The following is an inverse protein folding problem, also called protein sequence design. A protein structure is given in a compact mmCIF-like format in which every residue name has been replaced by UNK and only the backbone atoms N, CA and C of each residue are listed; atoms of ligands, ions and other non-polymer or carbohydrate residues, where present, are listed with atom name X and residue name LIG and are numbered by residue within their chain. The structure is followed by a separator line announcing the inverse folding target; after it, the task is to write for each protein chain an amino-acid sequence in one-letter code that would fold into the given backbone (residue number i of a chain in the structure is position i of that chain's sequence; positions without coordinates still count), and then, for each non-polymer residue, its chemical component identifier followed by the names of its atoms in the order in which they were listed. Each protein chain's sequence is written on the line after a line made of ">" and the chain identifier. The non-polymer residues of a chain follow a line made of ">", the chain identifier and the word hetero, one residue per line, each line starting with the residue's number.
data_IF_900679495878
#
_entry.id   IF_900679495878
#
_cell.length_a   1.000
_cell.length_b   1.000
_cell.length_c   1.000
_cell.angle_alpha   90.00
_cell.angle_beta   90.00
_cell.angle_gamma   90.00
#
_symmetry.space_group_name_H-M   'P 1'
#
loop_
_entity.id
_entity.type
_entity.pdbx_description
1 polymer ?
#
# COMPACT_ATOMS: atom_id res chain seq x y z
N UNK A 1 -3.72 10.86 4.61
CA UNK A 1 -2.09 11.62 4.30
C UNK A 1 -1.31 10.97 3.39
N UNK A 2 -0.63 11.70 1.72
CA UNK A 2 0.03 11.22 1.28
C UNK A 2 1.53 11.94 1.30
N UNK A 3 2.27 10.78 1.54
CA UNK A 3 3.42 11.65 2.28
C UNK A 3 4.62 11.18 0.71
N UNK A 4 5.21 11.87 -0.15
CA UNK A 4 6.17 11.96 -0.79
C UNK A 4 7.42 12.28 -0.61
N UNK A 5 8.59 11.57 -0.23
CA UNK A 5 10.11 11.58 -0.33
C UNK A 5 10.41 11.47 -1.46
N UNK A 6 11.63 12.41 -2.22
CA UNK A 6 11.63 12.44 -3.46
C UNK A 6 12.36 11.07 -4.16
N UNK A 7 12.12 10.12 -3.85
CA UNK A 7 12.63 8.70 -4.23
C UNK A 7 10.98 7.46 -4.42
N UNK A 8 10.13 7.91 -3.32
CA UNK A 8 8.95 6.90 -3.83
C UNK A 8 7.63 7.91 -4.04
N UNK A 9 7.11 7.15 -4.89
CA UNK A 9 5.49 7.39 -5.24
C UNK A 9 4.67 6.73 -4.72
N UNK A 10 3.53 7.08 -4.12
CA UNK A 10 2.20 6.66 -3.48
C UNK A 10 1.18 6.49 -4.64
N UNK A 11 1.01 5.27 -5.22
CA UNK A 11 -0.27 4.82 -5.79
C UNK A 11 -0.96 4.31 -5.14
N UNK A 12 -2.36 4.91 -5.79
CA UNK A 12 -4.02 4.15 -4.89
C UNK A 12 -4.52 3.81 -5.95
N UNK A 13 -4.60 2.50 -6.64
CA UNK A 13 -5.55 1.93 -7.74
C UNK A 13 -6.52 1.34 -7.49
N UNK A 14 -7.73 2.02 -8.41
CA UNK A 14 -9.27 1.27 -8.10
C UNK A 14 -9.91 2.32 -8.96
N UNK A 15 -11.35 1.54 -8.66
CA UNK A 15 -12.27 2.61 -8.91
C UNK A 15 -12.49 3.55 -7.65
N UNK A 16 -12.27 5.04 -8.47
CA UNK A 16 -12.50 6.19 -7.43
C UNK A 16 -13.85 6.25 -7.70
N UNK A 17 -14.29 6.65 -6.05
CA UNK A 17 -15.57 7.49 -5.91
C UNK A 17 -15.17 9.03 -6.20
N UNK A 18 -16.15 9.50 -7.05
CA UNK A 18 -15.82 11.30 -7.47
C UNK A 18 -15.69 12.18 -6.25
N UNK A 19 -16.42 11.58 -4.55
CA UNK A 19 -16.03 12.33 -3.35
C UNK A 19 -14.42 12.12 -3.08
N UNK A 20 -14.05 10.93 -3.13
CA UNK A 20 -12.42 10.12 -3.20
C UNK A 20 -11.50 11.11 -3.57
N UNK A 21 -11.87 11.14 -5.24
CA UNK A 21 -11.10 12.05 -6.17
C UNK A 21 -10.79 13.54 -6.16
N UNK A 22 -12.12 14.10 -5.24
CA UNK A 22 -12.03 15.65 -4.98
C UNK A 22 -11.51 15.63 -3.79
N UNK A 23 -11.29 15.07 -2.74
CA UNK A 23 -10.28 15.07 -1.79
C UNK A 23 -8.91 15.58 -2.33
N UNK A 24 -9.14 13.90 -2.97
CA UNK A 24 -6.94 13.72 -3.41
C UNK A 24 -6.68 14.70 -4.21
N UNK A 25 -7.60 15.80 -4.83
CA UNK A 25 -7.40 16.94 -6.15
C UNK A 25 -6.31 17.87 -5.27
N UNK A 26 -6.30 18.01 -4.13
CA UNK A 26 -5.57 19.14 -3.09
C UNK A 26 -4.31 18.34 -2.33
N UNK A 27 -3.87 17.51 -2.77
CA UNK A 27 -2.71 16.46 -2.59
C UNK A 27 -1.57 16.44 -4.22
N UNK A 28 -0.22 15.71 -3.68
CA UNK A 28 0.63 15.59 -4.90
C UNK A 28 0.25 14.17 -5.22
N UNK A 29 -0.94 13.32 -4.61
CA UNK A 29 -1.08 11.93 -4.79
C UNK A 29 -1.52 11.93 -6.81
N UNK A 30 -0.50 11.08 -7.28
CA UNK A 30 -1.11 10.28 -8.68
C UNK A 30 -2.09 9.84 -8.58
N UNK A 31 -3.65 9.75 -9.48
CA UNK A 31 -4.43 8.93 -9.78
C UNK A 31 -4.52 8.39 -10.43
N UNK A 32 -4.54 6.88 -10.70
CA UNK A 32 -4.60 6.20 -12.19
C UNK A 32 -5.80 5.41 -12.01
N UNK A 33 -6.59 5.86 -13.24
CA UNK A 33 -7.74 4.84 -13.41
C UNK A 33 -7.63 3.76 -13.89
N UNK A 34 -8.54 2.82 -13.17
CA UNK A 34 -8.43 1.11 -13.85
C UNK A 34 -9.66 1.23 -14.29
N UNK A 35 -9.78 0.93 -15.46
CA UNK A 35 -11.33 0.09 -16.32
C UNK A 35 -11.44 -1.23 -16.14
N UNK A 36 -10.31 -1.79 -15.90
CA UNK A 36 -10.50 -3.13 -15.51
C UNK A 36 -10.43 -4.01 -14.50
N UNK A 37 -10.66 -3.01 -13.19
CA UNK A 37 -10.84 -3.21 -11.75
C UNK A 37 -11.98 -4.58 -11.62
N UNK A 38 -12.81 -4.66 -12.67
CA UNK A 38 -13.81 -6.00 -12.33
C UNK A 38 -13.11 -7.09 -12.90
N UNK A 39 -11.63 -7.14 -13.19
CA UNK A 39 -10.63 -8.62 -13.38
C UNK A 39 -9.81 -8.94 -12.12
N UNK A 40 -9.96 -8.37 -10.84
CA UNK A 40 -9.34 -8.62 -9.81
C UNK A 40 -8.56 -7.07 -9.46
N UNK A 41 -7.99 -7.71 -8.02
CA UNK A 41 -7.10 -6.98 -7.37
C UNK A 41 -5.88 -7.16 -8.07
N UNK A 42 -5.33 -7.74 -9.10
CA UNK A 42 -3.96 -7.80 -10.21
C UNK A 42 -4.10 -6.41 -10.75
N UNK A 43 -5.41 -6.41 -11.24
CA UNK A 43 -5.69 -5.05 -12.46
C UNK A 43 -5.10 -3.90 -11.82
N UNK A 44 -5.73 -3.74 -10.56
CA UNK A 44 -5.39 -2.19 -10.03
C UNK A 44 -4.33 -2.01 -9.93
N UNK A 45 -3.07 -3.48 -9.14
CA UNK A 45 -1.82 -3.31 -9.25
C UNK A 45 -1.13 -2.92 -10.21
N UNK A 46 -1.25 -3.89 -11.50
CA UNK A 46 -0.75 -3.36 -12.52
C UNK A 46 -0.70 -2.07 -13.17
N UNK A 47 -1.97 -1.96 -13.12
CA UNK A 47 -2.02 0.09 -13.36
C UNK A 47 -1.09 0.70 -12.50
N UNK A 48 -0.99 0.34 -11.40
CA UNK A 48 -0.47 0.98 -10.39
C UNK A 48 1.50 1.23 -10.75
N UNK A 49 1.62 -0.33 -10.80
CA UNK A 49 3.38 -0.71 -11.12
C UNK A 49 3.46 0.50 -12.14
N UNK A 50 2.81 -0.07 -13.58
CA UNK A 50 2.93 0.66 -14.66
C UNK A 50 3.21 1.94 -14.89
N UNK A 51 2.17 2.82 -13.85
CA UNK A 51 2.56 4.32 -13.67
C UNK A 51 3.58 4.68 -12.94
N UNK A 52 4.22 3.85 -11.93
CA UNK A 52 5.18 3.96 -11.49
C UNK A 52 6.36 3.82 -11.81
N UNK A 53 6.83 2.73 -12.65
CA UNK A 53 7.58 3.01 -13.81
C UNK A 53 7.87 3.90 -14.86
N UNK A 54 7.23 4.59 -14.98
CA UNK A 54 7.38 5.77 -15.86
C UNK A 54 8.87 6.87 -15.28
N UNK A 55 8.45 6.88 -13.70
CA UNK A 55 9.38 7.47 -13.03
C UNK A 55 10.49 6.61 -12.87
N UNK A 56 11.45 7.69 -12.49
CA UNK A 56 12.69 7.33 -12.15
C UNK A 56 13.16 7.32 -10.52
N UNK A 57 11.97 5.73 -10.18
CA UNK A 57 12.27 5.75 -8.50
C UNK A 57 13.15 4.06 -8.31
N UNK A 58 13.35 3.84 -7.39
CA UNK A 58 13.86 3.07 -6.66
C UNK A 58 13.49 1.32 -6.43
N UNK A 59 11.84 1.96 -6.22
CA UNK A 59 10.94 1.39 -5.49
C UNK A 59 9.81 1.58 -5.80
N UNK A 60 8.84 1.40 -4.75
CA UNK A 60 7.27 1.58 -4.05
C UNK A 60 6.62 1.23 -3.21
N UNK A 61 6.06 1.89 -2.76
CA UNK A 61 5.24 0.90 -1.38
C UNK A 61 3.39 0.65 -1.91
N UNK A 62 3.30 -0.63 -1.43
CA UNK A 62 2.18 -0.86 -1.90
C UNK A 62 1.47 -0.87 -0.71
N UNK A 63 -0.17 -0.33 -0.58
CA UNK A 63 -0.98 -0.42 0.64
C UNK A 63 -2.56 -0.67 -0.16
N UNK A 64 -3.30 -0.84 1.27
CA UNK A 64 -4.93 -0.94 0.60
C UNK A 64 -5.35 0.81 1.08
N UNK A 65 -6.44 1.04 0.52
CA UNK A 65 -7.78 2.10 1.24
C UNK A 65 -7.94 1.75 2.44
N UNK A 66 -8.55 0.55 3.19
CA UNK A 66 -8.56 -0.12 3.61
C UNK A 66 -8.08 0.23 5.47
N UNK A 67 -6.99 0.25 5.59
CA UNK A 67 -6.13 0.30 6.24
C UNK A 67 -6.18 1.92 6.88
N UNK A 68 -6.99 2.15 7.83
CA UNK A 68 -6.75 3.50 7.87
C UNK A 68 -5.82 4.40 9.01
N UNK A 69 -5.58 3.01 10.26
CA UNK A 69 -4.19 3.12 11.23
C UNK A 69 -2.40 3.19 10.41
N UNK A 70 -2.73 3.02 9.22
CA UNK A 70 -1.44 3.32 8.32
C UNK A 70 -1.26 4.22 8.39
N UNK A 71 -0.84 4.95 9.55
CA UNK A 71 0.04 6.07 9.15
C UNK A 71 1.10 6.32 8.32
N UNK A 72 1.73 7.78 8.30
CA UNK A 72 2.98 7.86 7.73
C UNK A 72 4.07 7.79 8.03
N UNK A 73 3.90 7.68 10.04
CA UNK A 73 5.67 6.98 10.28
C UNK A 73 5.53 5.45 9.90
N UNK A 74 4.75 4.82 10.30
CA UNK A 74 4.81 3.42 8.97
C UNK A 74 5.31 3.36 7.99
N UNK A 75 5.08 4.10 7.13
CA UNK A 75 5.22 4.05 5.71
C UNK A 75 7.03 4.19 5.47
N UNK A 76 7.47 5.55 6.22
CA UNK A 76 8.38 5.64 6.50
C UNK A 76 9.58 4.41 7.16
N UNK A 77 9.22 4.19 8.23
CA UNK A 77 9.53 3.06 8.88
C UNK A 77 9.90 1.81 7.95
N UNK A 78 8.88 1.75 6.76
CA UNK A 78 9.29 0.24 6.24
C UNK A 78 10.48 0.85 5.36
N UNK A 79 10.44 2.32 4.48
CA UNK A 79 11.58 2.34 3.45
C UNK A 79 12.85 2.50 4.51
N UNK A 80 12.93 3.09 5.64
CA UNK A 80 14.18 3.31 6.32
C UNK A 80 14.74 1.89 6.52
N UNK A 81 13.85 0.69 6.99
CA UNK A 81 13.81 -0.55 7.13
C UNK A 81 14.61 -0.68 6.07
N UNK A 82 14.11 -1.02 4.53
CA UNK A 82 14.20 -1.56 3.38
C UNK A 82 15.27 -0.50 3.27
N UNK A 83 15.95 0.19 3.00
CA UNK A 83 17.35 1.21 3.01
C UNK A 83 17.98 0.68 4.11
N UNK A 84 18.39 0.19 5.25
CA UNK A 84 19.21 0.15 6.60
C UNK A 84 19.73 -1.95 5.88
N UNK A 85 18.57 -2.52 5.62
CA UNK A 85 18.53 -4.18 5.29
C UNK A 85 19.20 -4.09 3.89
N UNK A 86 18.93 -3.19 3.07
CA UNK A 86 19.29 -3.65 1.93
C UNK A 86 18.20 -4.65 1.25
N UNK A 87 17.51 -5.02 1.39
CA UNK A 87 16.44 -6.08 1.55
C UNK A 87 15.52 -5.61 0.44
N UNK A 88 15.34 -6.17 -0.62
CA UNK A 88 14.39 -5.73 -2.22
C UNK A 88 13.09 -5.46 -1.77
N UNK A 89 12.13 -6.46 -0.64
CA UNK A 89 11.35 -6.07 -0.09
C UNK A 89 11.51 -5.84 1.13
N UNK A 90 10.79 -4.51 1.76
CA UNK A 90 9.71 -4.60 3.11
C UNK A 90 8.78 -4.90 3.24
N UNK A 91 8.33 -5.54 4.40
CA UNK A 91 6.83 -5.91 4.18
C UNK A 91 6.17 -6.04 6.31
N UNK A 92 4.95 -5.59 6.15
CA UNK A 92 4.51 -5.44 7.41
C UNK A 92 4.18 -7.18 7.94
N UNK A 93 4.33 -6.96 8.98
CA UNK A 93 3.88 -8.31 9.73
C UNK A 93 3.60 -7.76 11.12
N UNK A 94 2.24 -8.82 10.80
CA UNK A 94 0.98 -8.22 12.12
C UNK A 94 0.18 -9.83 11.97
N UNK A 95 -0.19 -10.38 12.94
CA UNK A 95 -1.34 -11.23 13.51
C UNK A 95 -0.51 -12.56 12.95
N UNK A 96 0.80 -12.87 13.22
CA UNK A 96 1.62 -14.03 12.51
C UNK A 96 1.49 -14.04 10.56
N UNK A 97 1.50 -13.20 10.40
CA UNK A 97 1.51 -13.12 9.03
C UNK A 97 2.37 -11.60 8.49
N UNK A 98 3.21 -11.98 7.06
CA UNK A 98 3.89 -11.17 6.61
C UNK A 98 2.92 -10.55 5.32
N UNK A 99 2.60 -9.28 4.83
CA UNK A 99 1.52 -8.36 4.03
C UNK A 99 1.92 -6.98 3.98
N UNK A 100 0.68 -6.44 3.15
CA UNK A 100 1.04 -5.25 2.99
C UNK A 100 0.35 -4.47 4.43
N UNK A 101 0.77 -3.25 4.33
CA UNK A 101 1.86 -2.21 3.44
C UNK A 101 2.83 -2.91 3.01
N UNK A 102 3.77 -2.85 2.15
CA UNK A 102 5.12 -3.42 1.67
C UNK A 102 5.86 -2.58 0.53
N UNK A 103 7.00 -2.61 0.49
CA UNK A 103 8.07 -1.80 -0.02
C UNK A 103 8.53 -2.94 -1.25
N UNK A 104 8.20 -2.21 -2.63
CA UNK A 104 9.05 -3.14 -3.47
C UNK A 104 10.08 -2.69 -4.23
N UNK A 105 11.32 -2.95 -4.22
CA UNK A 105 12.59 -2.29 -5.18
C UNK A 105 12.00 -2.93 -6.49
N UNK A 106 12.24 -1.98 -7.40
CA UNK A 106 12.11 -1.96 -9.01
C UNK A 106 12.32 -3.19 -9.90
N UNK A 107 13.16 -3.78 -9.44
CA UNK A 107 13.38 -4.94 -10.06
C UNK A 107 12.20 -6.20 -9.49
N UNK A 108 11.60 -5.99 -8.68
CA UNK A 108 9.89 -6.62 -8.40
C UNK A 108 9.35 -6.25 -9.32
N UNK A 109 8.62 -5.12 -9.81
CA UNK A 109 7.51 -4.56 -11.22
C UNK A 109 7.61 -5.51 -12.01
N UNK A 110 8.33 -6.21 -12.25
CA UNK A 110 8.05 -7.19 -13.82
C UNK A 110 6.94 -8.62 -13.38
N UNK A 111 7.42 -8.80 -11.70
CA UNK A 111 6.71 -9.83 -11.41
C UNK A 111 5.22 -8.90 -10.43
N UNK A 112 5.30 -8.42 -10.08
CA UNK A 112 4.02 -7.44 -9.91
C UNK A 112 2.92 -7.12 -11.14
N UNK A 113 3.75 -6.95 -12.35
CA UNK A 113 2.98 -7.09 -13.79
C UNK A 113 2.50 -7.90 -14.50
N UNK A 114 3.09 -9.62 -13.62
CA UNK A 114 2.38 -11.35 -14.13
C UNK A 114 1.34 -11.15 -13.11
N UNK A 115 1.06 -10.37 -11.87
CA UNK A 115 -0.28 -10.82 -10.98
C UNK A 115 -1.56 -11.03 -12.22
N UNK A 116 -2.43 -11.92 -11.76
CA UNK A 116 -3.71 -12.02 -12.56
C UNK A 116 -4.81 -12.14 -11.42
N UNK A 117 -5.90 -12.01 -12.23
CA UNK A 117 -6.93 -12.41 -11.24
C UNK A 117 -7.16 -11.87 -9.82
N UNK A 118 -7.69 -12.54 -8.53
CA UNK A 118 -7.51 -12.62 -7.44
C UNK A 118 -6.22 -12.21 -6.48
N UNK A 119 -5.46 -12.74 -7.50
CA UNK A 119 -3.59 -12.58 -7.15
C UNK A 119 -3.01 -11.13 -6.19
N UNK A 120 -3.34 -10.82 -4.90
CA UNK A 120 -2.34 -9.84 -4.89
C UNK A 120 -0.99 -10.37 -4.69
N UNK A 121 -0.11 -8.97 -4.11
CA UNK A 121 1.20 -8.63 -3.67
C UNK A 121 1.48 -9.85 -2.66
N UNK A 122 0.73 -10.13 -1.77
CA UNK A 122 1.27 -11.20 -0.48
C UNK A 122 1.90 -12.14 -1.05
N UNK A 123 1.42 -12.95 -2.77
CA UNK A 123 1.75 -13.75 -3.31
C UNK A 123 3.28 -13.59 -3.23
N UNK A 124 3.58 -12.35 -3.84
CA UNK A 124 5.18 -12.03 -4.36
C UNK A 124 6.22 -12.17 -2.89
N UNK A 125 5.27 -11.39 -1.89
CA UNK A 125 6.25 -11.71 -0.45
C UNK A 125 6.65 -13.04 0.00
N UNK A 126 5.28 -13.60 -0.03
CA UNK A 126 5.29 -15.32 0.56
C UNK A 126 6.54 -16.05 -0.40
N UNK A 127 6.51 -15.78 -1.69
CA UNK A 127 7.54 -16.41 -2.50
C UNK A 127 8.62 -16.14 -2.45
N UNK A 128 9.22 -14.86 -1.70
CA UNK A 128 10.09 -14.50 -1.57
C UNK A 128 10.73 -14.02 -0.34
N UNK A 129 10.32 -14.88 0.65
CA UNK A 129 10.67 -14.89 1.94
C UNK A 129 12.19 -14.77 2.29
N UNK A 130 13.17 -14.87 1.68
CA UNK A 130 14.45 -14.67 1.84
C UNK A 130 14.98 -13.28 1.76
N UNK A 131 14.43 -12.77 0.58
CA UNK A 131 14.32 -11.28 -0.08
C UNK A 131 13.32 -10.49 0.93
N UNK A 132 12.75 -10.63 2.01
CA UNK A 132 11.64 -9.75 2.66
C UNK A 132 12.49 -9.61 3.96
N UNK A 133 12.75 -8.29 4.53
CA UNK A 133 12.77 -7.87 5.80
C UNK A 133 11.43 -7.17 6.25
N UNK A 134 11.14 -8.04 7.65
CA UNK A 134 9.66 -7.75 8.10
C UNK A 134 10.16 -6.42 9.54
N UNK A 135 8.77 -5.87 9.42
CA UNK A 135 8.64 -4.49 9.85
C UNK A 135 7.23 -5.02 10.87
N UNK A 136 7.33 -4.69 12.07
CA UNK A 136 6.55 -5.13 12.87
C UNK A 136 5.68 -3.95 12.60
N UNK A 137 4.21 -3.85 12.81
CA UNK A 137 3.06 -3.26 12.69
C UNK A 137 1.78 -3.91 13.03
N UNK A 138 1.57 -3.79 14.03
CA UNK A 138 0.37 -4.53 14.74
C UNK A 138 -0.55 -4.39 13.63
N UNK A 139 -0.74 -2.46 13.41
CA UNK A 139 -1.97 -1.93 13.54
C UNK A 139 -2.60 -2.04 12.01
N UNK A 140 -1.70 -2.61 10.99
CA UNK A 140 -2.17 -3.34 9.74
C UNK A 140 -2.88 -4.56 9.75
N UNK A 141 -3.27 -5.16 10.47
CA UNK A 141 -3.93 -5.95 10.97
C UNK A 141 -5.46 -5.60 11.69
N UNK A 142 -5.98 -4.09 11.78
CA UNK A 142 -6.74 -3.80 11.05
C UNK A 142 -7.24 -3.31 10.25
N UNK A 143 -8.16 -3.76 9.56
CA UNK A 143 -9.31 -3.85 8.03
C UNK A 143 -10.88 -2.89 8.30
N UNK A 144 -10.87 -2.29 7.92
CA UNK A 144 -12.18 -1.59 7.71
C UNK A 144 -12.75 -2.23 6.37
N UNK A 145 -13.43 -3.44 6.74
CA UNK A 145 -14.25 -3.88 5.31
C UNK A 145 -15.87 -3.81 6.18
N UNK A 146 -16.18 -3.43 7.17
CA UNK A 146 -17.81 -3.86 6.62
C UNK A 146 -17.97 -1.62 7.76
N UNK A 147 -19.48 -1.57 7.38
CA UNK A 147 -19.92 -0.71 8.07
C UNK A 147 -20.08 -0.78 9.52
N UNK A 148 -20.02 -2.01 10.48
CA UNK A 148 -19.70 -2.20 11.76
C UNK A 148 -18.32 -1.54 12.22
N UNK A 149 -17.37 -1.74 11.31
CA UNK A 149 -15.98 -1.33 11.76
C UNK A 149 -16.18 0.06 11.56
N UNK A 150 -16.76 0.98 10.88
CA UNK A 150 -16.33 2.28 10.64
C UNK A 150 -17.30 3.15 11.67
N UNK A 151 -17.89 2.58 12.37
CA UNK A 151 -18.44 2.97 13.54
C UNK A 151 -17.88 3.30 15.14
N UNK A 152 -17.09 1.85 15.03
CA UNK A 152 -16.01 2.30 16.45
C UNK A 152 -14.72 2.90 15.98
N UNK A 153 -14.43 3.40 15.08
CA UNK A 153 -13.54 4.22 14.73
C UNK A 153 -13.87 5.82 14.94
N UNK A 154 -14.90 5.62 15.18
CA UNK A 154 -15.68 6.96 15.48
C UNK A 154 -16.02 7.72 17.03
N UNK A 155 -16.15 6.42 17.88
CA UNK A 155 -16.08 6.37 19.17
C UNK A 155 -14.88 7.21 20.01
N UNK A 156 -13.57 6.34 19.35
CA UNK A 156 -12.35 6.63 19.83
C UNK A 156 -11.57 8.05 19.42
N UNK A 157 -12.08 9.01 18.45
CA UNK A 157 -11.85 10.23 17.77
C UNK A 157 -12.63 11.25 18.70
N UNK A 158 -13.69 10.63 19.70
CA UNK A 158 -14.25 11.60 20.42
C UNK A 158 -13.58 11.96 22.18
N UNK A 159 -13.30 10.73 22.18
CA UNK A 159 -12.55 11.11 23.85
C UNK A 159 -11.09 12.12 24.03
N UNK A 160 -11.07 12.57 23.23
CA UNK A 160 -9.91 13.40 22.68
C UNK A 160 -9.61 14.76 23.06
N UNK A 161 -11.12 15.49 23.44
CA UNK A 161 -10.75 16.52 23.84
C UNK A 161 -11.23 16.72 24.87
N UNK A 162 -10.45 16.84 25.78
CA UNK A 162 -10.39 18.18 27.18
C UNK A 162 -9.59 18.52 27.90
#
# INVERSE_FOLDING_TARGET
>A
MAFLNENYLKLQAGYLFPEIARQLKESAALIVPNPDWRNGIASSIRCGVERVAEFNVSGGVLLTCDQPLVDCEAIRGLISLADRTHKPIAAAEYCDTVGIPALFARKFFPELLLLRGASGAKRIILANLDKVVRYTLPEAAIDIDTEADAAELKLEATDGES
#
